data_IF_806596856975
#
_entry.id   IF_806596856975
#
_cell.length_a   1.000
_cell.length_b   1.000
_cell.length_c   1.000
_cell.angle_alpha   90.00
_cell.angle_beta   90.00
_cell.angle_gamma   90.00
#
_symmetry.space_group_name_H-M   'P 1'
#
loop_
_entity.id
_entity.type
_entity.pdbx_description
1 polymer ?
#
# COMPACT_ATOMS: atom_id res chain seq x y z
N UNK A 1 -1.83 8.50 -5.11
CA UNK A 1 -1.55 7.04 -4.91
C UNK A 1 -1.25 6.44 -3.37
N UNK A 2 -1.87 5.50 -2.67
CA UNK A 2 -1.51 4.86 -1.26
C UNK A 2 -1.19 3.59 -1.12
N UNK A 3 -0.21 3.25 -0.64
CA UNK A 3 0.61 2.14 -0.58
C UNK A 3 -0.21 1.25 0.47
N UNK A 4 -1.11 0.33 0.64
CA UNK A 4 -1.61 -0.08 2.27
C UNK A 4 -0.52 -1.18 2.61
N UNK A 5 -0.03 -2.16 1.84
CA UNK A 5 1.39 -2.75 2.65
C UNK A 5 2.02 -2.07 3.11
N UNK A 6 2.59 -0.71 2.65
CA UNK A 6 3.70 0.21 3.31
C UNK A 6 3.11 0.86 4.44
N UNK A 7 1.86 1.10 5.02
CA UNK A 7 0.52 1.16 5.99
C UNK A 7 1.04 0.25 6.91
N UNK A 8 0.56 -0.95 6.71
CA UNK A 8 0.39 -2.05 7.79
C UNK A 8 1.71 -2.47 8.56
N UNK A 9 2.80 -2.26 7.57
CA UNK A 9 4.17 -2.02 8.42
C UNK A 9 4.43 -1.38 9.85
N UNK A 10 3.87 0.08 9.41
CA UNK A 10 3.91 0.95 10.90
C UNK A 10 3.02 1.06 11.91
N UNK A 11 2.07 -0.42 11.58
CA UNK A 11 1.19 -0.55 12.64
C UNK A 11 1.74 -1.35 13.53
N UNK A 12 2.20 -1.06 14.62
CA UNK A 12 3.31 -2.13 15.25
C UNK A 12 2.36 -2.16 16.81
N UNK A 13 1.58 -1.62 17.18
CA UNK A 13 1.01 -1.44 18.37
C UNK A 13 -0.58 -2.28 18.58
N UNK A 14 -0.82 -3.08 19.56
CA UNK A 14 -2.18 -3.03 19.68
C UNK A 14 -2.46 -3.54 20.89
N UNK A 15 -4.21 -3.00 20.86
CA UNK A 15 -5.15 -2.90 21.88
C UNK A 15 -6.47 -3.55 21.24
N UNK A 16 -7.47 -3.55 22.10
CA UNK A 16 -8.67 -4.65 22.26
C UNK A 16 -9.53 -3.90 20.95
N UNK A 17 -9.04 -2.72 20.39
CA UNK A 17 -9.97 -1.83 18.90
C UNK A 17 -9.10 -2.82 17.94
N UNK A 18 -7.78 -2.56 17.97
CA UNK A 18 -7.52 -3.36 16.64
C UNK A 18 -5.57 -2.80 16.79
N UNK A 19 -4.67 -2.75 15.76
CA UNK A 19 -3.61 -2.66 15.41
C UNK A 19 -3.77 -0.95 14.87
N UNK A 20 -2.19 -0.28 15.83
CA UNK A 20 -2.25 1.08 15.30
C UNK A 20 -1.00 1.53 15.31
N UNK A 21 -0.83 2.59 14.49
CA UNK A 21 0.38 3.38 14.63
C UNK A 21 0.54 4.83 15.72
N UNK A 22 1.57 5.20 16.49
CA UNK A 22 1.70 6.21 17.30
C UNK A 22 2.26 7.09 15.83
N UNK A 23 1.23 8.71 15.88
CA UNK A 23 1.34 9.64 15.64
C UNK A 23 1.95 10.49 16.80
N UNK A 24 3.11 11.22 16.70
CA UNK A 24 4.00 12.59 17.37
C UNK A 24 2.41 13.75 17.77
N UNK A 25 2.19 14.31 18.42
CA UNK A 25 1.61 14.83 18.67
C UNK A 25 1.98 16.42 19.21
N UNK A 26 3.55 16.44 19.51
CA UNK A 26 4.48 17.42 19.68
C UNK A 26 4.88 18.25 18.73
N UNK A 27 5.44 19.56 18.55
CA UNK A 27 5.91 20.42 17.98
C UNK A 27 7.41 19.86 17.96
N UNK A 28 8.15 20.47 17.54
CA UNK A 28 9.65 19.98 16.57
C UNK A 28 10.35 21.35 16.46
N UNK A 29 11.86 21.72 16.60
CA UNK A 29 12.53 22.76 16.55
C UNK A 29 12.51 23.39 15.44
N UNK A 30 12.01 22.98 13.89
CA UNK A 30 11.86 23.20 12.79
C UNK A 30 10.38 24.00 12.53
N UNK A 31 9.94 23.91 13.97
CA UNK A 31 8.08 24.21 13.41
C UNK A 31 7.78 23.92 14.81
N UNK A 32 8.01 25.21 15.67
CA UNK A 32 7.15 25.30 16.91
C UNK A 32 5.68 25.55 17.12
N UNK A 33 5.37 25.01 18.28
CA UNK A 33 3.75 25.30 18.12
C UNK A 33 3.34 25.92 19.86
N UNK A 34 2.01 25.88 19.51
CA UNK A 34 1.50 26.41 21.21
C UNK A 34 2.04 25.81 22.06
N UNK A 35 2.64 26.68 23.27
CA UNK A 35 3.09 26.12 24.49
C UNK A 35 2.13 26.03 25.61
N UNK A 36 1.94 24.99 26.54
CA UNK A 36 0.91 24.50 27.16
C UNK A 36 0.93 23.05 27.94
N UNK A 37 1.12 23.30 29.22
CA UNK A 37 0.86 22.01 29.81
C UNK A 37 -0.41 21.60 29.55
N UNK A 38 -0.40 19.93 29.53
CA UNK A 38 -1.82 18.96 29.35
C UNK A 38 -1.14 17.88 30.19
N UNK A 39 -1.71 17.62 31.61
CA UNK A 39 -1.71 16.26 31.90
C UNK A 39 -0.10 16.19 32.16
N UNK A 40 0.55 17.04 33.02
CA UNK A 40 1.85 16.94 33.29
C UNK A 40 2.94 16.97 32.27
N UNK A 41 2.35 17.08 30.89
CA UNK A 41 3.09 17.20 29.31
C UNK A 41 3.38 18.44 29.01
N UNK A 42 4.56 18.97 29.26
CA UNK A 42 4.95 19.89 28.47
C UNK A 42 6.11 19.91 27.49
N UNK A 43 5.57 19.59 26.37
CA UNK A 43 6.70 19.34 25.62
C UNK A 43 7.95 20.65 24.50
N UNK A 44 8.88 20.67 24.78
CA UNK A 44 10.11 21.77 24.73
C UNK A 44 9.06 22.91 23.32
N UNK A 45 8.65 22.50 22.25
CA UNK A 45 8.43 23.00 21.20
C UNK A 45 6.68 23.29 21.41
N UNK A 46 6.28 22.69 22.07
CA UNK A 46 4.33 22.73 22.16
C UNK A 46 3.83 21.76 21.75
N UNK A 47 2.68 21.59 21.33
CA UNK A 47 1.92 20.68 20.66
C UNK A 47 1.27 21.13 19.51
N UNK A 48 1.21 20.36 18.27
CA UNK A 48 0.85 20.29 17.24
C UNK A 48 -0.77 20.66 17.01
N UNK A 49 -1.52 20.38 18.44
CA UNK A 49 -3.07 20.36 18.17
C UNK A 49 -3.42 21.06 19.29
N UNK A 50 -4.75 21.95 19.48
CA UNK A 50 -5.30 22.87 20.58
C UNK A 50 -5.61 21.40 21.66
N UNK A 51 -5.54 22.18 23.10
CA UNK A 51 -5.97 21.62 24.20
C UNK A 51 -6.88 20.89 24.11
N UNK A 52 -8.05 21.77 23.58
CA UNK A 52 -9.73 20.49 23.27
C UNK A 52 -9.68 19.56 22.61
N UNK A 53 -8.46 20.00 21.68
CA UNK A 53 -8.72 18.64 20.63
C UNK A 53 -7.57 17.12 21.41
N UNK A 54 -6.93 17.93 22.22
CA UNK A 54 -6.58 16.49 23.06
C UNK A 54 -7.66 15.87 23.93
N UNK A 55 -8.09 16.73 24.94
CA UNK A 55 -9.40 16.70 25.38
C UNK A 55 -10.52 15.44 24.95
N UNK A 56 -10.88 16.36 23.16
CA UNK A 56 -11.83 15.41 22.77
C UNK A 56 -11.26 13.64 22.53
N UNK A 57 -9.70 13.98 22.08
CA UNK A 57 -8.89 12.55 21.48
C UNK A 57 -8.78 11.65 22.65
N UNK A 58 -8.30 12.27 24.26
CA UNK A 58 -8.24 11.77 25.02
C UNK A 58 -9.98 10.79 26.04
N UNK A 59 -10.74 12.05 25.58
CA UNK A 59 -12.08 11.63 25.83
C UNK A 59 -12.58 9.89 24.99
N UNK A 60 -12.45 9.83 23.56
CA UNK A 60 -12.64 8.69 22.32
C UNK A 60 -11.26 7.82 22.55
N UNK A 61 -10.16 7.74 23.93
CA UNK A 61 -9.32 7.11 23.69
C UNK A 61 -8.13 6.72 22.67
N UNK A 62 -8.43 7.82 22.09
CA UNK A 62 -7.01 8.12 20.98
C UNK A 62 -6.31 8.25 21.20
N UNK A 63 -5.54 8.48 22.14
CA UNK A 63 -4.33 9.41 22.83
C UNK A 63 -3.53 8.08 24.15
N UNK A 64 -2.37 8.14 23.82
CA UNK A 64 -1.32 7.15 23.87
C UNK A 64 -0.09 8.23 24.33
N UNK A 65 0.00 7.52 26.10
CA UNK A 65 0.71 8.58 27.21
C UNK A 65 2.06 7.79 27.25
N UNK A 66 2.87 8.01 26.66
CA UNK A 66 4.71 7.74 26.68
C UNK A 66 5.25 8.64 27.94
N UNK A 67 6.31 7.87 28.23
CA UNK A 67 6.75 8.73 29.48
C UNK A 67 7.19 10.41 29.50
N UNK A 68 7.86 10.72 27.54
CA UNK A 68 7.86 11.88 27.85
C UNK A 68 7.27 12.82 26.76
N UNK A 69 6.40 12.09 26.18
CA UNK A 69 5.46 13.12 24.88
C UNK A 69 4.15 11.82 24.82
N UNK A 70 3.03 12.80 24.52
CA UNK A 70 1.74 12.03 24.23
C UNK A 70 1.68 12.06 22.50
N UNK A 71 0.95 10.73 22.33
CA UNK A 71 0.98 10.35 20.66
C UNK A 71 -0.52 9.99 20.37
N UNK A 72 -0.84 10.42 19.41
CA UNK A 72 -2.21 9.71 18.91
C UNK A 72 -2.25 8.52 18.32
N UNK A 73 -3.44 7.92 18.46
CA UNK A 73 -3.53 6.82 17.81
C UNK A 73 -3.69 6.73 16.75
N UNK A 74 -3.58 5.76 15.84
CA UNK A 74 -4.08 5.79 14.19
C UNK A 74 -3.95 4.42 13.93
N UNK A 75 -5.64 4.12 13.63
CA UNK A 75 -5.56 2.47 13.51
C UNK A 75 -5.58 2.05 12.38
N UNK A 76 -5.29 0.99 11.86
CA UNK A 76 -5.28 0.45 10.36
C UNK A 76 -6.38 0.51 9.51
N UNK A 77 -7.63 0.39 10.30
CA UNK A 77 -8.56 0.44 9.68
C UNK A 77 -9.40 1.54 9.21
N UNK A 78 -8.43 2.82 9.93
CA UNK A 78 -8.70 4.21 9.35
C UNK A 78 -7.80 4.62 8.24
N UNK A 79 -6.43 3.92 8.38
CA UNK A 79 -5.86 4.48 7.55
C UNK A 79 -5.93 4.27 5.93
N UNK A 80 -5.33 4.85 5.07
CA UNK A 80 -5.64 4.49 3.74
C UNK A 80 -4.58 4.50 2.94
N UNK A 81 -3.67 4.16 3.90
CA UNK A 81 -2.54 3.72 3.40
C UNK A 81 -1.40 4.86 3.71
N UNK A 82 -0.05 4.54 2.87
CA UNK A 82 0.65 5.71 2.86
C UNK A 82 1.06 6.40 1.30
N UNK A 83 1.51 7.69 1.22
CA UNK A 83 1.90 7.68 -0.46
C UNK A 83 2.63 6.97 -0.57
N UNK A 84 2.87 6.64 -1.98
CA UNK A 84 4.14 5.67 -2.61
C UNK A 84 5.40 6.43 -2.89
N UNK A 85 6.47 5.96 -1.92
CA UNK A 85 7.70 6.69 -2.12
C UNK A 85 8.36 6.64 -3.33
N UNK A 86 9.26 7.17 -3.71
CA UNK A 86 10.02 7.85 -4.60
C UNK A 86 11.32 6.20 -4.93
N UNK A 87 11.89 5.48 -3.84
CA UNK A 87 12.68 4.37 -3.25
C UNK A 87 11.85 3.14 -3.07
N UNK A 88 11.92 2.02 -3.54
CA UNK A 88 11.12 0.65 -4.01
C UNK A 88 12.28 -0.80 -3.60
N UNK A 89 12.58 -0.51 -2.33
CA UNK A 89 13.60 -1.58 -1.93
C UNK A 89 12.79 -3.10 -1.40
N UNK A 90 11.76 -2.94 -1.74
CA UNK A 90 10.43 -4.25 -1.57
C UNK A 90 10.42 -5.07 -2.55
N UNK A 91 10.79 -4.64 -3.82
CA UNK A 91 10.52 -5.23 -4.95
C UNK A 91 12.14 -5.87 -5.65
N UNK A 92 12.13 -7.15 -5.63
CA UNK A 92 12.72 -8.49 -5.88
C UNK A 92 12.77 -8.77 -7.00
N UNK A 93 13.67 -9.23 -7.89
CA UNK A 93 13.76 -9.46 -9.48
C UNK A 93 12.83 -11.08 -9.00
N UNK A 94 12.22 -11.73 -9.70
CA UNK A 94 11.69 -12.76 -9.67
C UNK A 94 12.45 -13.94 -9.83
N UNK A 95 12.71 -15.23 -8.82
CA UNK A 95 13.58 -15.70 -8.38
C UNK A 95 13.38 -17.04 -9.73
N UNK A 96 14.41 -18.33 -9.99
CA UNK A 96 13.48 -19.23 -10.69
C UNK A 96 12.77 -20.27 -10.46
N UNK A 97 12.49 -20.12 -8.82
CA UNK A 97 11.56 -20.86 -8.11
C UNK A 97 10.01 -20.18 -7.74
N UNK A 98 9.91 -19.18 -8.77
CA UNK A 98 8.56 -18.68 -7.92
C UNK A 98 7.11 -19.28 -9.23
N UNK A 99 6.12 -19.52 -8.73
CA UNK A 99 5.24 -19.90 -9.47
C UNK A 99 5.09 -19.05 -10.61
N UNK A 100 5.01 -17.46 -10.36
CA UNK A 100 4.56 -17.04 -11.78
C UNK A 100 5.34 -16.64 -12.22
N UNK A 101 6.36 -17.32 -12.64
CA UNK A 101 7.89 -17.47 -13.55
C UNK A 101 7.23 -17.79 -14.72
N UNK A 102 7.06 -16.76 -15.72
CA UNK A 102 6.62 -17.68 -17.50
C UNK A 102 8.10 -17.68 -18.23
N UNK A 103 8.08 -18.42 -19.04
CA UNK A 103 9.29 -18.81 -19.82
C UNK A 103 9.50 -17.54 -20.99
N UNK A 104 9.56 -16.00 -20.25
CA UNK A 104 10.22 -15.41 -20.87
C UNK A 104 11.38 -14.65 -20.38
N UNK A 105 12.35 -14.28 -20.95
CA UNK A 105 13.55 -13.68 -20.43
C UNK A 105 13.74 -12.32 -19.61
N UNK A 106 12.67 -11.82 -20.09
CA UNK A 106 12.56 -10.36 -19.14
C UNK A 106 11.40 -9.95 -18.83
N UNK A 107 10.58 -10.81 -17.64
CA UNK A 107 9.49 -10.54 -16.95
C UNK A 107 10.01 -9.92 -15.98
N UNK A 108 9.16 -8.81 -15.73
CA UNK A 108 8.64 -7.83 -14.51
C UNK A 108 8.32 -8.58 -13.24
N UNK A 109 8.44 -8.14 -12.28
CA UNK A 109 7.81 -8.71 -11.03
C UNK A 109 6.33 -8.30 -11.11
N UNK A 110 5.69 -8.98 -10.96
CA UNK A 110 4.36 -8.61 -10.27
C UNK A 110 4.14 -7.34 -9.60
N UNK A 111 4.51 -7.63 -8.67
CA UNK A 111 4.64 -6.35 -7.73
C UNK A 111 4.98 -4.86 -8.32
N UNK A 112 5.47 -5.25 -9.22
CA UNK A 112 6.17 -3.98 -9.67
C UNK A 112 4.81 -2.93 -10.34
N UNK A 113 4.85 -3.66 -11.55
CA UNK A 113 3.87 -3.18 -12.34
C UNK A 113 2.50 -3.02 -11.36
N UNK A 114 1.39 -3.77 -10.62
CA UNK A 114 0.63 -3.71 -9.62
C UNK A 114 0.82 -2.00 -8.90
N UNK A 115 1.70 -1.83 -8.56
CA UNK A 115 1.98 -0.81 -8.10
C UNK A 115 2.13 0.73 -8.97
N UNK A 116 2.84 0.14 -10.14
CA UNK A 116 2.73 1.24 -10.90
C UNK A 116 1.60 1.76 -11.58
N UNK A 117 0.91 0.67 -11.69
CA UNK A 117 -0.63 0.60 -12.10
C UNK A 117 -1.76 1.70 -10.96
N UNK A 118 -1.56 0.69 -9.81
CA UNK A 118 -2.13 1.59 -8.96
C UNK A 118 -1.80 2.66 -8.64
N UNK A 119 -0.81 3.56 -8.49
CA UNK A 119 -0.54 4.50 -8.53
C UNK A 119 -0.49 5.81 -9.69
N UNK A 120 -1.08 4.84 -10.86
CA UNK A 120 -1.25 6.27 -11.97
C UNK A 120 -2.16 5.75 -12.77
N UNK A 121 -3.33 5.04 -12.34
CA UNK A 121 -4.56 4.42 -12.99
C UNK A 121 -5.72 4.15 -12.17
N UNK A 122 -6.73 4.95 -11.79
CA UNK A 122 -7.48 4.98 -11.12
C UNK A 122 -8.66 3.08 -11.65
N UNK A 123 -9.46 3.12 -10.71
CA UNK A 123 -9.79 1.93 -10.63
C UNK A 123 -10.92 1.77 -11.99
N UNK A 124 -11.00 0.49 -12.93
CA UNK A 124 -11.69 0.78 -13.96
C UNK A 124 -11.33 1.29 -15.14
N UNK A 125 -9.72 2.05 -14.78
CA UNK A 125 -9.23 3.07 -15.86
C UNK A 125 -8.24 2.25 -17.02
N UNK A 126 -7.49 2.44 -17.98
CA UNK A 126 -7.14 2.29 -19.22
C UNK A 126 -5.56 2.01 -19.02
N UNK A 127 -5.18 0.99 -19.00
CA UNK A 127 -3.77 0.99 -18.84
C UNK A 127 -3.16 0.17 -20.80
N UNK A 128 -2.00 0.80 -21.08
CA UNK A 128 -1.44 0.93 -22.14
C UNK A 128 0.09 0.63 -22.13
N UNK A 129 0.32 -0.71 -22.49
CA UNK A 129 1.86 -1.11 -22.58
C UNK A 129 1.84 -2.01 -24.15
N UNK A 130 2.81 -1.34 -25.20
CA UNK A 130 3.12 -1.43 -26.09
C UNK A 130 4.29 -2.23 -26.55
N UNK A 131 5.15 -2.86 -25.81
CA UNK A 131 5.76 -3.91 -25.83
C UNK A 131 5.49 -4.87 -24.41
N UNK A 132 4.56 -5.67 -24.59
CA UNK A 132 4.30 -6.40 -23.38
C UNK A 132 5.34 -7.68 -22.99
N UNK A 133 5.87 -7.60 -24.06
CA UNK A 133 6.35 -9.10 -23.78
C UNK A 133 5.73 -10.19 -23.03
N UNK A 134 5.62 -11.12 -21.78
CA UNK A 134 5.34 -11.99 -21.32
C UNK A 134 3.91 -11.56 -20.68
N UNK A 135 3.38 -10.49 -20.79
CA UNK A 135 2.08 -9.71 -20.55
C UNK A 135 2.02 -9.58 -18.58
N UNK A 136 3.10 -9.52 -18.41
CA UNK A 136 3.03 -8.71 -16.94
C UNK A 136 2.09 -7.82 -16.58
N UNK A 137 1.97 -7.19 -17.80
CA UNK A 137 0.95 -5.78 -17.39
C UNK A 137 -0.27 -6.01 -17.17
N UNK A 138 -0.88 -6.33 -18.19
CA UNK A 138 -2.12 -7.54 -18.11
C UNK A 138 -2.39 -8.38 -17.19
N UNK A 139 -1.41 -9.18 -16.42
CA UNK A 139 -1.90 -9.75 -15.33
C UNK A 139 -2.24 -8.78 -14.35
N UNK A 140 -1.05 -7.50 -14.53
CA UNK A 140 -1.05 -6.81 -12.84
C UNK A 140 -2.01 -5.62 -12.88
N UNK A 141 -2.74 -5.59 -14.49
CA UNK A 141 -4.03 -4.79 -14.71
C UNK A 141 -5.27 -5.74 -14.42
N UNK A 142 -5.39 -6.69 -14.63
CA UNK A 142 -6.72 -7.46 -14.18
C UNK A 142 -6.96 -7.87 -13.18
N UNK A 143 -5.55 -8.21 -12.23
CA UNK A 143 -5.71 -8.36 -10.49
C UNK A 143 -5.80 -6.83 -9.73
N UNK A 144 -5.96 -5.72 -10.67
CA UNK A 144 -6.22 -4.20 -9.85
C UNK A 144 -7.35 -3.70 -10.42
N UNK A 145 -8.17 -4.40 -10.78
CA UNK A 145 -9.52 -3.94 -11.53
C UNK A 145 -9.26 -3.09 -12.50
N UNK A 146 -8.43 -3.29 -13.48
CA UNK A 146 -8.03 -2.02 -14.77
C UNK A 146 -7.84 -2.85 -16.28
N UNK A 147 -8.85 -1.68 -16.90
CA UNK A 147 -8.56 -2.48 -18.76
C UNK A 147 -7.35 -2.26 -19.35
N UNK A 148 -7.07 -3.45 -19.85
CA UNK A 148 -5.74 -3.07 -20.59
C UNK A 148 -5.81 -3.71 -22.05
N UNK A 149 -5.06 -2.65 -22.41
CA UNK A 149 -4.28 -2.78 -24.22
C UNK A 149 -2.42 -3.00 -24.01
N UNK A 150 -2.45 -4.06 -24.64
CA UNK A 150 -0.71 -4.49 -25.05
C UNK A 150 -0.99 -4.78 -26.53
N UNK A 151 0.61 -4.57 -26.54
CA UNK A 151 0.75 -5.11 -28.15
C UNK A 151 2.69 -5.34 -28.23
N UNK A 152 3.06 -5.99 -29.01
CA UNK A 152 4.14 -6.48 -29.12
C UNK A 152 4.56 -7.05 -30.72
N UNK A 153 5.78 -6.60 -30.77
CA UNK A 153 6.36 -7.23 -32.59
C UNK A 153 6.71 -8.46 -32.29
N UNK A 154 7.04 -9.28 -31.30
CA UNK A 154 7.33 -10.52 -30.88
C UNK A 154 5.53 -11.57 -31.09
N UNK A 155 5.33 -12.09 -31.97
CA UNK A 155 4.59 -13.14 -31.76
C UNK A 155 4.35 -14.13 -30.72
N UNK A 156 5.41 -14.57 -30.27
CA UNK A 156 5.76 -15.68 -29.46
C UNK A 156 4.99 -14.62 -27.86
N UNK A 157 5.63 -13.38 -27.55
CA UNK A 157 5.12 -12.46 -26.74
C UNK A 157 3.76 -12.66 -26.42
N UNK A 158 2.82 -12.12 -27.83
CA UNK A 158 1.74 -12.17 -27.81
C UNK A 158 0.48 -13.15 -27.67
N UNK A 159 1.69 -14.34 -27.68
CA UNK A 159 0.75 -15.76 -27.50
C UNK A 159 0.99 -15.91 -25.95
N UNK A 160 2.21 -16.08 -25.50
CA UNK A 160 2.11 -15.87 -23.95
C UNK A 160 1.11 -15.32 -23.55
N UNK A 161 1.61 -13.99 -23.54
CA UNK A 161 0.30 -12.76 -22.84
C UNK A 161 -0.83 -13.51 -23.21
N UNK A 162 -1.39 -13.77 -23.99
CA UNK A 162 -3.09 -14.52 -24.10
C UNK A 162 -3.20 -15.65 -23.54
N UNK A 163 -2.31 -16.51 -23.82
CA UNK A 163 -2.40 -18.07 -22.78
C UNK A 163 -2.91 -17.58 -21.26
N UNK A 164 -1.61 -16.11 -20.61
CA UNK A 164 -1.79 -16.02 -19.64
C UNK A 164 -3.02 -15.38 -19.30
N UNK A 165 -3.72 -14.42 -20.13
CA UNK A 165 -4.92 -13.57 -19.81
C UNK A 165 -6.34 -14.85 -19.55
N UNK A 166 -6.10 -15.92 -20.54
CA UNK A 166 -6.78 -16.72 -20.78
C UNK A 166 -7.15 -17.94 -19.52
N UNK A 167 -5.99 -18.50 -18.84
CA UNK A 167 -5.76 -18.78 -17.58
C UNK A 167 -6.70 -18.03 -16.68
N UNK A 168 -6.39 -16.51 -16.14
CA UNK A 168 -6.90 -16.00 -15.69
C UNK A 168 -8.57 -15.57 -15.68
N UNK A 169 -8.94 -15.15 -16.77
CA UNK A 169 -10.28 -15.27 -16.87
C UNK A 169 -11.39 -16.72 -16.61
N UNK A 170 -10.27 -18.36 -17.15
CA UNK A 170 -11.29 -19.34 -16.49
C UNK A 170 -11.03 -19.30 -14.96
N UNK A 171 -10.11 -18.98 -14.12
CA UNK A 171 -10.01 -18.82 -12.99
C UNK A 171 -11.23 -17.97 -12.10
N UNK A 172 -11.37 -16.71 -12.63
CA UNK A 172 -12.11 -15.61 -12.32
C UNK A 172 -13.57 -16.23 -12.55
N UNK A 173 -14.13 -17.15 -13.82
CA UNK A 173 -15.02 -17.87 -13.63
C UNK A 173 -15.71 -19.31 -13.23
N UNK A 174 -14.30 -19.44 -12.50
CA UNK A 174 -15.04 -20.83 -11.51
C UNK A 174 -14.80 -20.97 -10.26
N UNK A 175 -14.75 -19.64 -9.13
CA UNK A 175 -14.67 -19.55 -7.74
C UNK A 175 -14.28 -20.78 -6.83
N UNK A 176 -15.33 -22.03 -7.29
CA UNK A 176 -15.10 -23.41 -6.75
C UNK A 176 -14.14 -24.23 -6.85
N UNK A 177 -12.41 -23.95 -7.19
CA UNK A 177 -11.84 -24.68 -7.40
C UNK A 177 -10.47 -24.63 -6.08
N UNK A 178 -10.75 -23.05 -5.34
CA UNK A 178 -9.85 -22.98 -4.75
C UNK A 178 -10.26 -23.44 -3.30
N UNK A 179 -11.83 -23.67 -3.10
CA UNK A 179 -11.85 -24.43 -2.21
C UNK A 179 -11.63 -25.63 -1.24
N UNK A 180 -11.10 -26.27 -2.23
CA UNK A 180 -10.42 -28.07 -2.14
C UNK A 180 -9.08 -28.46 -2.44
N UNK A 181 -7.69 -27.27 -2.13
CA UNK A 181 -6.75 -27.29 -2.59
C UNK A 181 -5.78 -26.99 -1.49
#
# INVERSE_FOLDING_TARGET
SLDPVYAFNSFKNKDDVGYYALAKVSGEKSRPCARFDYKGYNPEFGFRITREKLEELSAQDLLHYGSNNIYKKIYSHESKGVPVQNLWDDVYFISRSEKNKRKYPTQKPLKLLERIIKSSCPEGGWVLDPFCGSGTTSISAFNTNRNCVTTDTNPDAIRIAQETIDELSTIACNPLMDALS
#
